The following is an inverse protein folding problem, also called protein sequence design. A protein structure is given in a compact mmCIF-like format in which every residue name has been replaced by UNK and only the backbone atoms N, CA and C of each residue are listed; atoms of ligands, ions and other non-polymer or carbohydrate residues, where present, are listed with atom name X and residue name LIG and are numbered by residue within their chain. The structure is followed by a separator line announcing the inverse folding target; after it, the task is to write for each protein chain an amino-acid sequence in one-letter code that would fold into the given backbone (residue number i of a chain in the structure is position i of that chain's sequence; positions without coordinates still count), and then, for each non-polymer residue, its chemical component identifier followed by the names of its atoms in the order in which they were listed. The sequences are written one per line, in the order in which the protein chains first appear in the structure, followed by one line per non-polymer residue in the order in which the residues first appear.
data_IF_747715684917
#
_entry.id   IF_747715684917
#
_cell.length_a   1.000
_cell.length_b   1.000
_cell.length_c   1.000
_cell.angle_alpha   90.00
_cell.angle_beta   90.00
_cell.angle_gamma   90.00
#
_symmetry.space_group_name_H-M   'P 1'
#
loop_
_entity.id
_entity.type
_entity.pdbx_description
1 polymer ?
#
# COMPACT_ATOMS: atom_id res chain seq x y z
N UNK A 1 -22.24 16.21 1.44
CA UNK A 1 -22.20 16.89 3.23
C UNK A 1 -21.13 16.32 3.94
N UNK A 2 -20.55 17.04 4.78
CA UNK A 2 -19.44 17.05 5.63
C UNK A 2 -20.44 17.30 7.17
N UNK A 3 -20.91 16.22 7.96
CA UNK A 3 -21.14 16.23 9.39
C UNK A 3 -20.33 15.97 10.43
N UNK A 4 -20.87 16.37 11.86
CA UNK A 4 -19.75 15.76 12.50
C UNK A 4 -20.97 14.94 13.64
N UNK A 5 -20.37 13.98 13.79
CA UNK A 5 -21.62 13.26 14.77
C UNK A 5 -21.34 13.13 16.38
N UNK A 6 -20.05 13.36 16.66
CA UNK A 6 -19.40 13.21 17.84
C UNK A 6 -18.01 13.73 18.02
N UNK A 7 -18.18 14.88 19.07
CA UNK A 7 -16.57 15.21 19.67
C UNK A 7 -16.46 14.81 21.30
N UNK A 8 -15.31 13.73 21.33
CA UNK A 8 -15.02 13.54 22.61
C UNK A 8 -13.63 14.30 23.18
N UNK A 9 -13.63 14.63 24.24
CA UNK A 9 -12.32 15.41 25.02
C UNK A 9 -11.82 14.51 26.07
N UNK A 10 -11.14 14.06 25.53
CA UNK A 10 -9.84 12.93 26.30
C UNK A 10 -9.90 13.67 27.62
N UNK A 11 -10.48 13.20 28.96
CA UNK A 11 -10.22 13.77 30.43
C UNK A 11 -11.17 14.05 31.41
N UNK A 12 -12.23 13.25 30.87
CA UNK A 12 -13.93 13.31 32.00
C UNK A 12 -13.74 12.82 33.22
N UNK A 13 -12.17 12.61 33.79
CA UNK A 13 -11.74 12.03 35.23
C UNK A 13 -11.50 13.20 36.56
N UNK A 14 -13.32 14.17 37.04
CA UNK A 14 -12.46 15.16 38.20
C UNK A 14 -11.78 16.13 38.56
N UNK A 15 -10.32 15.42 37.75
CA UNK A 15 -9.50 16.83 38.41
C UNK A 15 -8.32 16.69 37.45
N UNK A 16 -8.72 18.44 37.55
CA UNK A 16 -8.13 19.13 36.23
C UNK A 16 -6.57 18.96 35.95
N UNK A 17 -6.24 17.98 35.18
CA UNK A 17 -4.48 17.20 34.82
C UNK A 17 -5.03 17.76 33.26
N UNK A 18 -4.01 18.24 32.45
CA UNK A 18 -4.21 18.54 31.15
C UNK A 18 -4.52 17.72 30.48
N UNK A 19 -5.69 16.90 29.83
CA UNK A 19 -5.37 16.18 29.07
C UNK A 19 -5.83 16.90 27.58
N UNK A 20 -5.13 17.37 26.53
CA UNK A 20 -4.89 18.11 25.60
C UNK A 20 -5.41 16.99 24.19
N UNK A 21 -6.04 15.97 24.43
CA UNK A 21 -6.44 15.16 23.54
C UNK A 21 -7.90 15.06 22.89
N UNK A 22 -8.38 15.31 21.75
CA UNK A 22 -9.59 15.71 21.08
C UNK A 22 -9.88 14.57 20.03
N UNK A 23 -11.00 13.60 20.46
CA UNK A 23 -11.39 12.72 19.49
C UNK A 23 -12.63 13.15 18.40
N UNK A 24 -12.72 13.21 17.15
CA UNK A 24 -13.88 13.77 16.67
C UNK A 24 -14.14 12.75 15.20
N UNK A 25 -15.43 12.56 15.47
CA UNK A 25 -16.32 11.38 14.38
C UNK A 25 -16.70 12.06 13.50
N UNK A 26 -16.46 12.20 12.15
CA UNK A 26 -16.92 12.21 10.56
C UNK A 26 -17.59 11.83 10.06
N UNK A 27 -18.56 12.28 9.23
CA UNK A 27 -19.30 11.33 7.97
C UNK A 27 -19.40 12.14 7.08
N UNK A 28 -19.36 11.40 6.18
CA UNK A 28 -19.33 11.58 4.79
C UNK A 28 -20.28 11.61 4.38
N UNK A 29 -21.66 12.13 3.73
CA UNK A 29 -22.70 11.56 3.04
C UNK A 29 -23.13 12.54 1.95
N UNK A 30 -23.87 11.96 0.80
CA UNK A 30 -24.29 12.56 -0.28
C UNK A 30 -25.49 13.18 0.65
N UNK A 31 -26.15 14.59 0.43
CA UNK A 31 -27.44 15.16 0.80
C UNK A 31 -28.41 14.34 -0.19
N UNK A 32 -29.66 13.94 0.57
CA UNK A 32 -30.63 13.58 -0.21
C UNK A 32 -31.08 14.02 -1.67
N UNK A 33 -30.61 13.37 -2.74
CA UNK A 33 -31.51 14.05 -4.41
C UNK A 33 -32.31 13.92 -4.61
N UNK A 34 -33.34 15.10 -4.23
CA UNK A 34 -34.97 15.37 -4.58
C UNK A 34 -35.64 14.64 -6.00
N UNK A 35 -34.55 14.49 -6.80
CA UNK A 35 -35.03 14.70 -8.44
C UNK A 35 -34.79 13.03 -8.59
N UNK A 36 -36.21 12.35 -8.60
CA UNK A 36 -36.29 11.31 -9.18
C UNK A 36 -37.30 11.55 -10.88
N UNK A 37 -35.89 11.80 -11.86
CA UNK A 37 -35.84 12.08 -13.26
C UNK A 37 -35.67 10.33 -13.52
N UNK A 38 -37.07 9.69 -13.89
CA UNK A 38 -37.55 8.61 -14.56
C UNK A 38 -36.30 9.07 -15.94
N UNK A 39 -35.49 9.36 -16.09
CA UNK A 39 -34.90 9.27 -17.61
C UNK A 39 -33.84 7.72 -18.01
N UNK A 40 -34.58 6.80 -18.83
CA UNK A 40 -33.74 6.14 -19.48
C UNK A 40 -32.56 6.62 -20.60
N UNK A 41 -31.83 7.21 -19.43
CA UNK A 41 -30.23 7.34 -20.79
C UNK A 41 -29.18 7.01 -19.94
N UNK A 42 -28.30 6.02 -20.25
CA UNK A 42 -27.17 6.12 -19.80
C UNK A 42 -26.18 6.99 -20.13
N UNK A 43 -26.34 7.98 -19.47
CA UNK A 43 -25.27 8.99 -19.60
C UNK A 43 -25.30 9.91 -18.33
N UNK A 44 -24.61 9.14 -17.54
CA UNK A 44 -24.37 10.23 -15.54
C UNK A 44 -23.00 10.57 -16.73
N UNK A 45 -22.40 11.95 -16.88
CA UNK A 45 -21.65 12.30 -17.14
C UNK A 45 -20.38 12.46 -16.11
N UNK A 46 -21.20 12.17 -14.62
CA UNK A 46 -20.51 12.63 -13.53
C UNK A 46 -20.11 11.31 -12.72
N UNK A 47 -19.07 11.43 -11.82
CA UNK A 47 -18.36 10.12 -10.75
C UNK A 47 -19.86 9.94 -9.54
N UNK A 48 -20.04 8.70 -10.26
CA UNK A 48 -20.44 7.76 -9.33
C UNK A 48 -20.39 8.46 -7.76
N UNK A 49 -21.20 8.08 -6.86
CA UNK A 49 -21.08 8.83 -5.34
C UNK A 49 -20.17 7.75 -4.42
N UNK A 50 -20.40 6.54 -5.00
CA UNK A 50 -19.11 5.59 -4.32
C UNK A 50 -17.54 6.87 -4.44
N UNK A 51 -17.41 6.61 -5.87
CA UNK A 51 -16.26 7.08 -6.19
C UNK A 51 -15.93 8.25 -6.03
N UNK A 52 -16.90 9.57 -5.68
CA UNK A 52 -16.87 10.71 -4.96
C UNK A 52 -16.21 10.53 -3.30
N UNK A 53 -17.03 9.28 -2.43
CA UNK A 53 -16.52 9.09 -0.95
C UNK A 53 -14.64 8.55 -1.14
N UNK A 54 -14.69 7.91 -1.90
CA UNK A 54 -13.58 7.08 -2.28
C UNK A 54 -12.53 7.74 -2.49
N UNK A 55 -12.52 9.08 -3.39
CA UNK A 55 -11.52 10.04 -3.59
C UNK A 55 -11.21 11.07 -2.37
N UNK A 56 -12.02 11.04 -1.44
CA UNK A 56 -12.54 11.69 -0.08
C UNK A 56 -11.28 10.90 0.60
N UNK A 57 -11.45 9.62 0.60
CA UNK A 57 -11.44 8.39 1.72
C UNK A 57 -9.38 8.44 1.47
N UNK A 58 -9.62 8.55 -0.14
CA UNK A 58 -8.23 8.45 -0.80
C UNK A 58 -6.67 10.20 -0.54
N UNK A 59 -7.77 10.82 -0.27
CA UNK A 59 -7.29 12.44 -0.45
C UNK A 59 -6.69 12.40 1.41
N UNK A 60 -7.41 12.00 2.37
CA UNK A 60 -7.59 12.48 3.54
C UNK A 60 -6.54 11.09 4.12
N UNK A 61 -6.75 10.02 3.46
CA UNK A 61 -5.60 8.94 3.81
C UNK A 61 -4.10 9.69 3.32
N UNK A 62 -3.93 9.64 2.49
CA UNK A 62 -3.09 10.02 1.74
C UNK A 62 -2.49 11.48 2.21
N UNK A 63 -3.23 12.26 2.56
CA UNK A 63 -2.61 13.41 3.91
C UNK A 63 -2.54 13.05 5.04
N UNK A 64 -2.35 11.94 5.41
CA UNK A 64 -2.59 11.52 6.93
C UNK A 64 -1.32 10.58 6.91
N UNK A 65 -1.01 9.83 5.91
CA UNK A 65 -0.01 8.66 5.82
C UNK A 65 1.16 9.76 5.39
N UNK A 66 1.15 11.05 4.31
CA UNK A 66 2.39 11.77 4.52
C UNK A 66 2.71 12.73 5.53
N UNK A 67 1.84 12.87 6.81
CA UNK A 67 1.77 14.11 7.66
C UNK A 67 1.37 15.01 7.38
N UNK A 68 0.81 15.41 6.29
CA UNK A 68 0.27 17.10 6.13
C UNK A 68 -1.24 17.05 6.02
N UNK A 69 -1.62 16.30 6.44
CA UNK A 69 -3.10 16.32 7.33
C UNK A 69 -3.21 17.27 8.39
N UNK A 70 -2.30 17.58 9.15
CA UNK A 70 -2.09 18.49 10.41
C UNK A 70 -1.95 20.23 10.04
N UNK A 71 -1.65 19.87 8.55
CA UNK A 71 -1.09 20.98 7.76
C UNK A 71 -2.24 21.90 7.52
N UNK A 72 -2.98 20.76 6.85
CA UNK A 72 -4.41 21.13 5.71
C UNK A 72 -5.36 21.76 6.35
N UNK A 73 -5.72 20.88 7.82
CA UNK A 73 -6.62 21.10 9.06
C UNK A 73 -6.06 22.28 9.84
N UNK A 74 -5.22 22.73 10.38
CA UNK A 74 -4.29 23.64 10.99
C UNK A 74 -4.14 22.99 12.42
N UNK A 75 -4.39 21.38 12.96
CA UNK A 75 -4.33 21.09 14.03
C UNK A 75 -3.43 20.23 13.79
N UNK A 76 -3.16 19.86 15.16
CA UNK A 76 -2.15 18.66 15.08
C UNK A 76 -3.29 17.61 15.31
N UNK A 77 -3.09 16.28 14.11
CA UNK A 77 -3.72 15.13 14.00
C UNK A 77 -2.37 14.09 14.43
N UNK A 78 -2.84 13.25 15.41
CA UNK A 78 -2.11 12.21 15.54
C UNK A 78 -2.57 10.66 15.10
N UNK A 79 -3.72 10.24 14.45
CA UNK A 79 -4.37 9.53 13.73
C UNK A 79 -5.42 9.62 13.58
N UNK A 80 -6.08 9.18 12.29
CA UNK A 80 -7.25 8.93 11.76
C UNK A 80 -7.61 7.68 11.33
N UNK A 81 -8.69 7.02 11.96
CA UNK A 81 -9.65 5.98 12.27
C UNK A 81 -10.38 6.33 11.19
N UNK A 82 -10.32 5.26 9.80
CA UNK A 82 -11.08 5.49 8.45
C UNK A 82 -12.15 4.32 8.51
N UNK A 83 -13.63 4.56 7.77
CA UNK A 83 -14.18 3.09 7.35
C UNK A 83 -14.29 3.88 6.08
N UNK A 84 -13.75 2.87 4.66
CA UNK A 84 -14.32 3.52 3.81
C UNK A 84 -15.41 3.06 3.30
N UNK A 85 -15.97 3.39 2.01
CA UNK A 85 -17.25 3.79 1.46
C UNK A 85 -17.49 1.45 0.50
N UNK A 86 -18.38 1.25 0.68
CA UNK A 86 -18.54 -0.25 0.40
C UNK A 86 -18.52 -0.01 -1.18
N UNK A 87 -18.02 -0.92 -1.78
CA UNK A 87 -17.82 -0.89 -3.19
C UNK A 87 -19.78 -1.55 -3.87
N UNK A 88 -19.59 -0.94 -4.97
CA UNK A 88 -21.53 -1.25 -5.60
C UNK A 88 -21.14 -2.86 -5.90
N UNK A 89 -22.07 -3.00 -6.02
CA UNK A 89 -21.75 -4.61 -6.67
C UNK A 89 -21.81 -4.65 -8.09
N UNK A 90 -22.17 -3.93 -8.84
CA UNK A 90 -20.92 -3.93 -10.28
C UNK A 90 -19.69 -3.37 -10.19
N UNK A 91 -18.95 -3.33 -8.86
CA UNK A 91 -17.31 -3.32 -8.98
C UNK A 91 -17.00 -4.49 -8.87
N UNK A 92 -15.78 -5.22 -9.35
CA UNK A 92 -15.41 -6.14 -9.07
C UNK A 92 -14.98 -6.64 -7.77
N UNK A 93 -14.62 -5.83 -6.88
CA UNK A 93 -14.23 -5.33 -6.05
C UNK A 93 -15.23 -6.26 -5.02
N UNK A 94 -16.80 -6.13 -5.27
CA UNK A 94 -17.56 -5.98 -4.44
C UNK A 94 -17.79 -7.85 -4.02
N UNK A 95 -17.34 -8.60 -5.01
CA UNK A 95 -17.47 -10.19 -4.73
C UNK A 95 -16.05 -10.31 -3.60
N UNK A 96 -15.13 -9.94 -2.96
CA UNK A 96 -14.49 -10.09 -2.12
C UNK A 96 -14.81 -9.56 -0.92
N UNK A 97 -16.14 -8.70 -0.86
CA UNK A 97 -16.43 -7.95 0.81
C UNK A 97 -18.00 -8.79 0.39
N UNK A 98 -18.85 -9.11 -0.07
CA UNK A 98 -20.03 -10.07 -0.28
C UNK A 98 -19.26 -11.22 0.13
N UNK A 99 -17.93 -11.87 0.14
CA UNK A 99 -17.89 -13.45 0.52
C UNK A 99 -17.04 -13.31 2.14
N UNK A 100 -17.03 -12.50 2.70
CA UNK A 100 -17.17 -12.19 3.70
C UNK A 100 -18.25 -12.13 4.86
N UNK A 101 -18.32 -13.00 6.07
CA UNK A 101 -19.46 -13.51 6.55
C UNK A 101 -19.98 -11.92 7.34
N UNK A 102 -21.34 -12.18 7.03
CA UNK A 102 -21.91 -10.99 7.29
C UNK A 102 -22.47 -11.12 8.76
N UNK A 103 -21.29 -10.48 9.25
CA UNK A 103 -21.46 -9.63 10.90
C UNK A 103 -22.45 -8.88 10.86
N UNK A 104 -23.43 -8.06 12.07
CA UNK A 104 -23.82 -7.07 12.12
C UNK A 104 -22.95 -6.15 12.94
N UNK A 105 -22.03 -6.43 13.16
CA UNK A 105 -20.94 -5.63 13.57
C UNK A 105 -20.16 -4.56 12.53
N UNK A 106 -19.82 -2.85 13.12
CA UNK A 106 -19.67 -2.37 12.30
C UNK A 106 -18.56 -2.44 11.51
N UNK A 107 -18.23 -2.39 10.26
CA UNK A 107 -17.49 -2.87 9.49
C UNK A 107 -15.90 -1.99 10.29
N UNK A 108 -14.93 -3.22 10.54
CA UNK A 108 -13.23 -2.89 10.85
C UNK A 108 -12.99 -1.99 10.54
N UNK A 109 -12.60 -0.85 11.55
CA UNK A 109 -12.02 0.80 11.29
C UNK A 109 -10.36 0.39 11.02
N UNK A 110 -10.07 0.94 9.46
CA UNK A 110 -8.55 1.18 9.55
C UNK A 110 -7.70 2.24 9.75
N UNK A 111 -6.62 1.80 10.91
CA UNK A 111 -6.24 2.85 11.46
C UNK A 111 -5.21 3.42 10.67
N UNK A 112 -5.00 4.85 10.18
CA UNK A 112 -4.51 5.47 9.29
C UNK A 112 -3.21 6.91 10.09
N UNK A 113 -2.16 7.14 9.75
CA UNK A 113 -1.24 7.49 10.46
C UNK A 113 -0.13 8.14 9.41
N UNK A 114 0.62 8.84 10.21
CA UNK A 114 1.82 9.66 9.22
C UNK A 114 2.53 8.18 9.81
N UNK A 115 3.07 7.45 8.25
CA UNK A 115 3.87 6.64 8.08
C UNK A 115 5.41 7.28 8.52
N UNK A 116 6.28 6.54 9.94
CA UNK A 116 7.60 7.07 10.32
C UNK A 116 8.52 5.85 9.01
N UNK A 117 8.44 4.71 9.33
CA UNK A 117 9.13 3.54 8.76
C UNK A 117 8.94 2.93 8.17
N UNK A 118 9.34 2.48 7.15
CA UNK A 118 9.33 1.01 6.50
C UNK A 118 9.78 -0.29 6.78
N UNK A 119 9.45 -1.42 6.94
CA UNK A 119 10.63 -2.72 7.29
C UNK A 119 10.09 -3.84 6.37
N UNK A 120 11.50 -4.36 6.18
CA UNK A 120 11.00 -5.49 5.32
C UNK A 120 10.61 -6.76 6.70
N UNK A 121 9.71 -7.19 6.17
CA UNK A 121 9.26 -8.22 7.73
C UNK A 121 9.98 -9.55 6.81
N UNK A 122 9.17 -9.97 5.20
CA UNK A 122 9.77 -10.89 4.64
C UNK A 122 10.85 -10.73 3.99
N UNK A 123 12.05 -11.48 3.82
CA UNK A 123 13.36 -10.99 2.71
C UNK A 123 13.40 -11.65 1.42
N UNK A 124 13.65 -11.21 0.73
CA UNK A 124 13.76 -11.74 -0.93
C UNK A 124 14.73 -12.58 -0.72
N UNK A 125 14.70 -13.77 -1.45
CA UNK A 125 15.41 -14.67 -1.46
C UNK A 125 15.57 -15.34 -2.80
N UNK A 126 16.97 -15.28 -3.64
CA UNK A 126 17.07 -15.10 -5.00
C UNK A 126 17.96 -17.06 -4.51
N UNK A 127 17.41 -17.90 -6.09
CA UNK A 127 17.66 -19.18 -6.61
C UNK A 127 19.10 -19.23 -6.67
N UNK A 128 20.15 -17.49 -6.75
CA UNK A 128 21.34 -17.69 -7.11
C UNK A 128 21.48 -17.69 -8.36
N UNK A 129 20.54 -18.07 -9.49
CA UNK A 129 20.61 -17.66 -10.54
C UNK A 129 19.25 -17.13 -11.23
N UNK A 130 19.52 -16.15 -12.60
CA UNK A 130 18.16 -15.68 -13.01
C UNK A 130 17.01 -16.05 -13.39
N UNK A 131 15.73 -15.72 -12.34
CA UNK A 131 14.53 -16.31 -12.52
C UNK A 131 13.56 -15.85 -11.21
N UNK A 132 12.67 -16.05 -10.97
CA UNK A 132 11.53 -15.45 -9.82
C UNK A 132 12.55 -15.92 -8.60
N UNK A 133 11.95 -15.02 -7.47
CA UNK A 133 12.70 -15.31 -5.92
C UNK A 133 11.41 -16.44 -5.85
N UNK A 134 12.72 -17.13 -4.92
CA UNK A 134 12.14 -17.82 -3.90
C UNK A 134 11.52 -17.89 -3.08
N UNK A 135 12.23 -16.62 -2.15
CA UNK A 135 11.14 -16.01 -1.23
C UNK A 135 11.01 -14.36 -1.87
N UNK A 136 9.29 -14.25 -1.83
CA UNK A 136 8.85 -13.08 -2.17
C UNK A 136 8.30 -12.37 -1.00
N UNK A 137 9.10 -10.80 -1.13
CA UNK A 137 9.41 -9.85 -0.28
C UNK A 137 7.99 -8.97 0.68
N UNK A 138 7.92 -8.92 1.76
CA UNK A 138 6.86 -8.61 2.35
C UNK A 138 7.30 -7.18 3.13
N UNK A 139 6.63 -6.28 2.78
CA UNK A 139 7.28 -4.99 4.01
C UNK A 139 5.68 -4.57 4.55
N UNK A 140 5.89 -3.94 5.62
CA UNK A 140 5.11 -3.25 6.65
C UNK A 140 5.12 -1.35 6.78
N UNK A 141 4.28 -0.79 6.63
CA UNK A 141 4.19 0.48 6.79
C UNK A 141 4.11 0.50 8.61
N UNK A 142 4.97 1.04 9.15
CA UNK A 142 4.63 1.55 10.79
C UNK A 142 5.01 3.18 10.66
N UNK A 143 4.36 3.36 12.02
CA UNK A 143 4.47 5.13 12.32
C UNK A 143 5.41 4.78 13.85
N UNK A 144 5.74 6.08 14.10
CA UNK A 144 6.56 6.44 15.59
C UNK A 144 6.53 5.22 16.71
N UNK A 145 5.51 4.66 16.98
CA UNK A 145 5.47 4.07 18.00
C UNK A 145 5.71 2.56 17.51
N UNK A 146 5.52 2.66 16.45
CA UNK A 146 5.27 1.05 15.75
C UNK A 146 3.95 0.33 15.68
N UNK A 147 3.15 1.19 15.00
CA UNK A 147 1.86 0.20 15.02
C UNK A 147 1.31 0.38 13.31
N UNK A 148 1.16 -0.02 13.14
CA UNK A 148 1.29 -0.83 12.29
C UNK A 148 -0.21 -0.25 11.69
N UNK A 149 0.11 0.50 10.13
CA UNK A 149 -0.65 2.04 9.21
C UNK A 149 -1.38 1.29 8.09
N UNK A 150 -2.55 1.75 7.95
CA UNK A 150 -3.18 1.10 7.01
C UNK A 150 -3.48 1.79 5.66
N UNK A 151 -2.27 1.93 5.02
CA UNK A 151 -1.68 2.61 3.89
C UNK A 151 -2.82 2.24 2.60
N UNK A 152 -3.69 0.98 2.62
CA UNK A 152 -3.98 0.37 1.88
C UNK A 152 -5.53 0.56 1.49
N UNK A 153 -6.04 1.81 2.47
CA UNK A 153 -7.33 2.53 2.30
C UNK A 153 -6.75 3.73 1.26
N UNK A 154 -5.75 4.07 0.56
CA UNK A 154 -5.31 5.13 0.08
C UNK A 154 -4.83 4.41 -1.33
N UNK A 155 -4.50 5.15 -2.35
CA UNK A 155 -4.25 4.63 -4.29
C UNK A 155 -2.79 4.85 -3.89
N UNK A 156 -1.88 5.30 -2.95
CA UNK A 156 -0.47 4.82 -2.28
C UNK A 156 -0.16 3.34 -2.66
N UNK A 157 1.22 3.24 -3.39
CA UNK A 157 1.60 1.65 -3.86
C UNK A 157 3.54 2.01 -3.64
N UNK A 158 3.74 0.79 -3.15
CA UNK A 158 4.99 0.39 -2.70
C UNK A 158 6.25 -0.09 -4.39
N UNK A 159 7.11 0.73 -4.24
CA UNK A 159 7.93 0.54 -5.65
C UNK A 159 8.78 -0.16 -5.51
N UNK A 160 9.50 -1.26 -6.32
CA UNK A 160 10.79 -2.56 -5.92
C UNK A 160 11.13 -1.74 -6.75
N UNK A 161 12.84 -1.62 -6.40
CA UNK A 161 13.65 -1.11 -7.27
C UNK A 161 15.26 -2.18 -6.78
N UNK A 162 16.21 -2.71 -8.05
CA UNK A 162 17.49 -3.27 -7.82
C UNK A 162 18.12 -2.21 -7.27
N UNK A 163 19.46 -2.66 -6.06
CA UNK A 163 20.62 -1.62 -5.97
C UNK A 163 21.63 -2.47 -5.48
N UNK A 164 22.80 -2.05 -6.82
CA UNK A 164 24.28 -2.69 -6.71
C UNK A 164 25.31 -2.16 -5.30
N UNK A 165 26.31 -2.93 -4.83
CA UNK A 165 27.09 -2.62 -3.92
C UNK A 165 27.77 -1.13 -3.96
N UNK A 166 27.66 -0.16 -5.10
CA UNK A 166 27.98 0.61 -5.27
C UNK A 166 27.04 1.68 -5.23
N UNK A 167 25.36 1.16 -4.44
CA UNK A 167 24.57 2.16 -4.50
C UNK A 167 24.09 2.34 -5.68
N UNK A 168 24.69 2.54 -7.05
CA UNK A 168 23.73 2.64 -8.19
C UNK A 168 22.48 1.54 -8.17
N UNK A 169 21.04 2.21 -8.89
CA UNK A 169 20.59 1.28 -9.64
C UNK A 169 21.29 0.37 -10.47
N UNK A 170 20.28 -1.06 -10.15
CA UNK A 170 20.62 -2.15 -11.14
C UNK A 170 19.22 -2.44 -11.78
N UNK A 171 19.53 -2.71 -13.15
CA UNK A 171 18.75 -2.69 -14.41
C UNK A 171 18.22 -4.49 -13.92
N UNK A 172 17.52 -5.06 -14.28
CA UNK A 172 16.75 -6.47 -14.43
C UNK A 172 16.23 -7.06 -13.40
N UNK A 173 15.11 -6.28 -12.41
CA UNK A 173 13.76 -6.75 -12.06
C UNK A 173 12.98 -7.01 -12.88
N UNK A 174 12.49 -7.95 -12.86
CA UNK A 174 11.03 -7.99 -13.41
C UNK A 174 10.01 -8.16 -12.42
N UNK A 175 8.22 -9.02 -13.28
CA UNK A 175 7.18 -8.69 -12.83
C UNK A 175 6.36 -7.76 -12.41
N UNK A 176 5.47 -7.83 -10.92
CA UNK A 176 4.94 -6.42 -10.70
C UNK A 176 6.01 -5.72 -9.40
N UNK A 177 6.44 -4.36 -10.18
CA UNK A 177 7.37 -4.17 -9.55
C UNK A 177 6.51 -2.96 -8.37
N UNK A 178 5.40 -2.81 -8.95
CA UNK A 178 4.55 -1.79 -7.88
C UNK A 178 3.03 -2.52 -7.62
N UNK A 179 3.41 -2.37 -6.28
CA UNK A 179 2.03 -3.37 -5.74
C UNK A 179 1.41 -2.23 -4.65
N UNK A 180 -0.12 -2.31 -4.83
CA UNK A 180 -0.64 -1.39 -4.01
C UNK A 180 -0.73 -2.39 -2.32
N UNK A 181 -0.65 -1.49 -1.54
CA UNK A 181 -1.02 -1.80 0.25
C UNK A 181 -2.35 -2.78 0.26
N UNK A 182 -2.66 -3.73 1.44
CA UNK A 182 -3.28 -4.45 1.81
C UNK A 182 -3.27 -3.99 3.11
N UNK A 183 -4.33 -3.22 4.04
CA UNK A 183 -4.48 -2.65 5.36
C UNK A 183 -2.42 -1.71 5.25
N UNK A 184 -1.72 -2.54 5.89
CA UNK A 184 -0.53 -2.15 6.48
C UNK A 184 0.58 -2.81 5.45
N UNK A 185 0.23 -4.01 4.57
CA UNK A 185 1.15 -4.50 3.65
C UNK A 185 1.39 -4.58 2.31
N UNK A 186 2.44 -4.85 2.15
CA UNK A 186 2.59 -5.08 0.90
C UNK A 186 3.32 -6.16 0.87
N UNK A 187 2.46 -6.62 -0.36
CA UNK A 187 2.90 -8.22 -0.52
C UNK A 187 3.34 -8.12 -2.18
N UNK A 188 4.80 -9.04 -2.09
CA UNK A 188 5.00 -9.19 -3.85
C UNK A 188 4.60 -10.55 -3.74
N UNK A 189 4.21 -10.70 -5.38
CA UNK A 189 4.08 -12.61 -5.12
C UNK A 189 5.10 -12.78 -6.69
N UNK A 190 5.35 -12.35 -7.21
CA UNK A 190 6.09 -12.12 -9.00
C UNK A 190 7.54 -11.66 -9.11
N UNK A 191 7.78 -11.14 -8.21
CA UNK A 191 9.24 -10.50 -8.51
C UNK A 191 10.60 -11.49 -8.62
N UNK A 192 10.99 -11.14 -9.95
CA UNK A 192 12.26 -12.37 -10.53
C UNK A 192 13.20 -11.03 -10.70
N UNK A 193 14.76 -11.50 -10.77
CA UNK A 193 15.51 -11.18 -11.24
C UNK A 193 16.77 -11.61 -12.21
N UNK A 194 16.46 -10.89 -13.57
CA UNK A 194 17.15 -11.11 -14.73
C UNK A 194 18.45 -10.45 -15.16
N UNK A 195 19.17 -10.28 -13.97
CA UNK A 195 20.29 -10.00 -14.01
C UNK A 195 21.56 -10.79 -13.18
N UNK A 196 22.70 -11.04 -13.34
CA UNK A 196 23.90 -11.21 -12.68
C UNK A 196 24.74 -10.13 -11.72
N UNK A 197 24.85 -10.38 -10.44
CA UNK A 197 25.65 -9.67 -9.68
C UNK A 197 25.63 -9.79 -8.29
N UNK A 198 26.62 -9.81 -7.53
CA UNK A 198 26.69 -9.54 -6.00
C UNK A 198 26.58 -8.38 -5.28
N UNK A 199 26.40 -9.25 -4.47
CA UNK A 199 25.43 -7.86 -3.52
C UNK A 199 24.37 -7.22 -3.62
N UNK A 200 23.58 -7.69 -4.35
CA UNK A 200 22.35 -7.12 -4.66
C UNK A 200 21.73 -6.46 -3.58
N UNK A 201 20.69 -5.63 -3.64
CA UNK A 201 19.95 -5.22 -3.08
C UNK A 201 18.56 -5.03 -3.29
N UNK A 202 17.57 -5.15 -2.99
CA UNK A 202 16.34 -4.58 -3.56
C UNK A 202 15.56 -3.18 -2.15
N UNK A 203 15.22 -1.87 -2.75
CA UNK A 203 15.06 -0.85 -2.40
C UNK A 203 13.51 -1.09 -2.69
N UNK A 204 12.85 -0.65 -1.06
CA UNK A 204 11.49 -0.43 -1.29
C UNK A 204 10.88 1.04 -1.01
N UNK A 205 10.09 1.88 -1.91
CA UNK A 205 9.84 3.17 -2.13
C UNK A 205 8.16 3.57 -1.79
N UNK A 206 8.16 4.36 -0.72
CA UNK A 206 6.80 4.99 -0.92
C UNK A 206 6.92 5.98 -0.39
N UNK A 207 6.53 6.82 -1.72
CA UNK A 207 6.84 8.78 -1.59
C UNK A 207 7.81 8.78 -1.61
N UNK A 208 8.69 9.62 -0.16
CA UNK A 208 9.65 9.83 -0.22
C UNK A 208 10.49 9.00 1.00
N UNK A 209 9.66 7.81 1.10
CA UNK A 209 10.61 7.07 2.34
C UNK A 209 11.07 5.65 1.11
N UNK A 210 12.22 4.90 2.28
CA UNK A 210 12.54 3.68 1.28
C UNK A 210 13.37 2.87 2.88
N UNK A 211 13.24 1.45 2.59
CA UNK A 211 13.39 0.49 3.02
C UNK A 211 14.40 -0.13 2.25
N UNK A 212 15.14 -0.99 2.61
CA UNK A 212 16.41 -1.69 1.72
C UNK A 212 16.34 -3.37 2.33
N UNK A 213 16.32 -4.18 1.20
CA UNK A 213 16.80 -5.68 1.72
C UNK A 213 17.35 -6.06 2.32
N UNK A 214 18.21 -7.23 2.66
CA UNK A 214 19.88 -8.22 2.93
C UNK A 214 19.87 -8.23 1.66
N UNK A 215 21.15 -8.07 1.49
CA UNK A 215 21.96 -8.46 0.31
C UNK A 215 22.01 -10.32 -0.61
N UNK A 216 22.14 -9.91 -1.38
CA UNK A 216 22.05 -11.51 -2.31
C UNK A 216 22.82 -11.58 -3.58
N UNK A 217 22.59 -12.72 -4.36
CA UNK A 217 24.27 -12.70 -5.59
C UNK A 217 22.70 -13.65 -6.04
N UNK A 218 23.47 -13.19 -7.35
CA UNK A 218 22.72 -13.93 -8.94
C UNK A 218 23.63 -13.85 -9.74
N UNK A 219 24.32 -15.32 -10.00
CA UNK A 219 25.03 -15.80 -11.21
C UNK A 219 24.23 -16.41 -12.76
N UNK A 220 24.50 -15.88 -14.03
CA UNK A 220 24.13 -16.43 -15.06
C UNK A 220 25.10 -17.90 -15.29
N UNK A 221 24.31 -18.96 -14.79
CA UNK A 221 24.70 -20.34 -15.04
C UNK A 221 25.22 -20.12 -16.52
N UNK A 222 26.22 -20.35 -16.86
CA UNK A 222 26.96 -20.47 -18.02
C UNK A 222 26.83 -21.97 -18.51
N UNK A 223 25.45 -22.26 -19.21
CA UNK A 223 25.69 -24.07 -19.50
C UNK A 223 26.14 -23.95 -20.95
N UNK A 224 27.48 -24.39 -20.22
CA UNK A 224 28.15 -25.25 -21.39
C UNK A 224 28.63 -24.68 -22.62
N UNK A 225 29.52 -24.67 -23.01
CA UNK A 225 30.58 -24.28 -24.19
C UNK A 225 30.57 -25.39 -24.91
N UNK A 226 29.01 -26.12 -25.46
CA UNK A 226 29.45 -27.08 -26.68
C UNK A 226 30.77 -26.77 -27.49
N UNK A 227 32.21 -27.57 -26.99
CA UNK A 227 32.88 -27.61 -27.91
C UNK A 227 32.88 -28.65 -28.80
N UNK A 228 32.45 -28.33 -29.84
CA UNK A 228 32.10 -29.17 -31.41
C UNK A 228 33.68 -30.45 -31.15
N UNK A 229 33.66 -31.83 -31.25
CA UNK A 229 34.62 -32.61 -31.51
C UNK A 229 35.31 -31.92 -32.85
N UNK A 230 36.57 -31.42 -33.34
CA UNK A 230 36.90 -31.35 -34.71
C UNK A 230 37.13 -32.42 -35.07
N UNK A 231 36.54 -32.97 -35.63
CA UNK A 231 36.38 -34.26 -36.67
C UNK A 231 37.66 -34.07 -37.38
N UNK A 232 38.51 -35.30 -36.97
CA UNK A 232 39.73 -35.20 -38.09
C UNK A 232 40.01 -36.03 -39.18
N UNK A 233 39.77 -35.75 -40.23
CA UNK A 233 39.68 -36.14 -41.35
C UNK A 233 41.22 -36.65 -41.75
N UNK A 234 41.34 -38.36 -41.53
CA UNK A 234 42.41 -39.06 -42.20
C UNK A 234 41.77 -39.82 -43.15
N UNK A 235 41.67 -39.50 -44.62
CA UNK A 235 42.39 -40.25 -45.84
C UNK A 235 42.25 -39.46 -47.24
#
# INVERSE_FOLDING_TARGET
MIRITKVIREGEARRRRRSTGLTVETEFRQPPQQNLTTDNTSDATGPSEYSVLRNIADSVGQAAVSGNLSRSIGFSVSSVVMVPPLPPPSDPTWSKVASEEVSREEPAPSFVSTVARLQVMVQPESSGHPGLLIQQPSVVALDEEGNCVSVGVTSLTLTAKLKGSNSSSVWGLQGNTTVAFEGCWANYTDLSINTAGENITMVFTLNSLDVQSRTFTTKINSTGSTTAPTAGAAL
#
